data_IF_112312742983
#
_entry.id   IF_112312742983
#
_cell.length_a   1.000
_cell.length_b   1.000
_cell.length_c   1.000
_cell.angle_alpha   90.00
_cell.angle_beta   90.00
_cell.angle_gamma   90.00
#
_symmetry.space_group_name_H-M   'P 1'
#
loop_
_entity.id
_entity.type
_entity.pdbx_description
1 polymer ?
#
# COMPACT_ATOMS: atom_id res chain seq x y z
N UNK A 1 -18.81 25.93 -13.36
CA UNK A 1 -19.06 24.16 -13.25
C UNK A 1 -17.90 23.91 -13.25
N UNK A 2 -17.74 23.08 -12.14
CA UNK A 2 -16.63 22.12 -11.34
C UNK A 2 -16.41 21.28 -11.61
N UNK A 3 -15.21 20.82 -12.50
CA UNK A 3 -15.13 19.37 -13.21
C UNK A 3 -14.83 18.77 -12.13
N UNK A 4 -15.82 17.32 -12.12
CA UNK A 4 -15.73 16.49 -11.17
C UNK A 4 -14.36 15.73 -11.72
N UNK A 5 -13.50 14.89 -11.00
CA UNK A 5 -12.46 13.70 -11.32
C UNK A 5 -13.29 12.87 -11.60
N UNK A 6 -12.55 12.66 -13.22
CA UNK A 6 -13.08 11.71 -13.69
C UNK A 6 -12.27 9.86 -12.96
N UNK A 7 -12.65 10.44 -11.99
CA UNK A 7 -11.76 8.54 -11.52
C UNK A 7 -12.51 7.37 -11.61
N UNK A 8 -13.79 7.37 -12.38
CA UNK A 8 -14.32 6.27 -12.45
C UNK A 8 -14.55 5.74 -14.12
N UNK A 9 -13.68 6.72 -14.83
CA UNK A 9 -13.23 6.34 -16.14
C UNK A 9 -11.90 5.36 -16.07
N UNK A 10 -10.82 5.30 -14.91
CA UNK A 10 -9.72 4.75 -15.04
C UNK A 10 -10.13 3.38 -14.26
N UNK A 11 -11.59 2.71 -14.22
CA UNK A 11 -11.43 1.37 -13.61
C UNK A 11 -12.06 0.51 -14.81
N UNK A 12 -12.56 1.00 -16.13
CA UNK A 12 -12.05 0.41 -16.68
C UNK A 12 -11.32 -0.25 -18.26
N UNK A 13 -10.85 -1.68 -17.78
CA UNK A 13 -10.07 -1.95 -18.12
C UNK A 13 -8.51 -2.50 -17.67
N UNK A 14 -8.45 -2.42 -16.36
CA UNK A 14 -8.12 -3.07 -15.51
C UNK A 14 -8.10 -4.74 -15.27
N UNK A 15 -7.12 -5.12 -16.03
CA UNK A 15 -7.34 -6.38 -15.81
C UNK A 15 -6.04 -6.97 -14.76
N UNK A 16 -6.63 -7.85 -13.95
CA UNK A 16 -4.85 -8.56 -13.06
C UNK A 16 -4.59 -9.97 -13.23
N UNK A 17 -3.64 -9.49 -13.45
CA UNK A 17 -2.84 -10.91 -14.22
C UNK A 17 -2.30 -11.76 -12.96
N UNK A 18 -2.17 -12.83 -12.94
CA UNK A 18 -1.34 -13.45 -11.83
C UNK A 18 -0.22 -13.79 -12.05
N UNK A 19 0.85 -13.22 -10.92
CA UNK A 19 2.26 -13.98 -11.24
C UNK A 19 3.00 -12.40 -11.78
N UNK A 20 1.96 -11.95 -12.26
CA UNK A 20 2.20 -10.13 -12.48
C UNK A 20 2.69 -9.47 -11.41
N UNK A 21 3.92 -8.31 -11.10
CA UNK A 21 4.20 -7.54 -9.99
C UNK A 21 3.54 -5.94 -10.35
N UNK A 22 2.75 -5.25 -9.46
CA UNK A 22 2.35 -4.41 -9.29
C UNK A 22 2.85 -3.43 -8.26
N UNK A 23 3.07 -2.10 -8.50
CA UNK A 23 3.40 -0.73 -7.78
C UNK A 23 1.83 -0.62 -6.99
N UNK A 24 1.24 -0.59 -5.76
CA UNK A 24 0.18 -0.45 -5.49
C UNK A 24 0.08 0.85 -4.53
N UNK A 25 -0.56 1.93 -4.44
CA UNK A 25 -0.62 2.79 -3.53
C UNK A 25 -2.07 2.98 -3.09
N UNK A 26 -2.08 3.31 -1.91
CA UNK A 26 -3.61 3.72 -0.94
C UNK A 26 -3.35 5.11 -0.03
N UNK A 27 -4.77 5.79 0.39
CA UNK A 27 -4.00 6.89 1.06
C UNK A 27 -5.08 6.77 1.97
N UNK A 28 -5.09 7.38 3.39
CA UNK A 28 -6.20 7.43 4.37
C UNK A 28 -7.18 8.16 4.00
N UNK A 29 -8.18 8.22 4.12
CA UNK A 29 -9.09 9.49 4.57
C UNK A 29 -8.97 10.66 4.53
N UNK A 30 -8.79 11.87 3.60
CA UNK A 30 -8.64 13.27 3.92
C UNK A 30 -7.06 13.26 4.26
N UNK A 31 -6.12 12.30 3.65
CA UNK A 31 -4.86 12.35 4.28
C UNK A 31 -4.23 12.27 5.62
N UNK A 32 -5.20 12.24 6.83
CA UNK A 32 -4.81 12.10 7.86
C UNK A 32 -4.15 11.31 7.87
N UNK A 33 -2.85 11.75 8.95
CA UNK A 33 -1.75 11.14 9.47
C UNK A 33 -1.62 9.84 10.36
N UNK A 34 -2.87 8.78 9.85
CA UNK A 34 -2.68 8.08 11.24
C UNK A 34 -1.51 7.10 11.44
N UNK A 35 -0.74 6.68 10.69
CA UNK A 35 0.07 6.10 10.76
C UNK A 35 1.41 6.61 11.31
N UNK A 36 1.07 8.02 12.11
CA UNK A 36 2.56 8.53 12.85
C UNK A 36 2.79 7.75 14.09
N UNK A 37 1.32 7.02 14.41
CA UNK A 37 1.21 6.09 15.29
C UNK A 37 1.66 4.60 15.08
N UNK A 38 2.96 4.71 15.42
CA UNK A 38 3.33 3.13 15.34
C UNK A 38 2.71 1.88 15.04
N UNK A 39 2.03 1.72 16.37
CA UNK A 39 1.46 0.88 16.58
C UNK A 39 0.35 0.31 16.00
N UNK A 40 -0.22 1.35 15.23
CA UNK A 40 -1.89 1.59 14.47
C UNK A 40 -0.90 1.22 13.02
N UNK A 41 0.46 1.82 12.32
CA UNK A 41 0.51 1.24 11.32
C UNK A 41 1.07 -0.12 10.95
N UNK A 42 1.54 -0.89 12.45
CA UNK A 42 2.54 -1.93 12.24
C UNK A 42 0.75 -3.18 11.87
N UNK A 43 -0.48 -2.19 12.36
CA UNK A 43 -1.59 -3.13 12.23
C UNK A 43 -1.76 -3.34 10.28
N UNK A 44 -1.55 -2.25 9.68
CA UNK A 44 -1.48 -2.21 8.42
C UNK A 44 -0.32 -3.43 8.00
N UNK A 45 0.28 -3.17 8.51
CA UNK A 45 2.01 -4.14 8.20
C UNK A 45 1.54 -5.76 7.84
N UNK A 46 1.11 -5.70 9.56
CA UNK A 46 0.38 -7.32 9.79
C UNK A 46 -0.63 -7.62 8.46
N UNK A 47 -1.85 -6.66 7.85
CA UNK A 47 -2.30 -7.25 6.98
C UNK A 47 -1.82 -7.88 5.75
N UNK A 48 0.12 -6.91 5.27
CA UNK A 48 0.67 -7.39 4.42
C UNK A 48 1.53 -9.08 4.46
N UNK A 49 1.70 -8.90 5.76
CA UNK A 49 2.28 -10.59 6.18
C UNK A 49 0.77 -11.63 6.18
N UNK A 50 0.15 -11.49 6.23
CA UNK A 50 -1.28 -12.39 6.42
C UNK A 50 -1.83 -12.16 4.71
N UNK A 51 -1.41 -11.56 4.05
CA UNK A 51 -2.29 -11.48 2.70
C UNK A 51 -1.18 -12.69 1.62
N UNK A 52 0.15 -11.97 2.04
CA UNK A 52 1.17 -13.65 2.21
C UNK A 52 0.78 -14.81 2.00
N UNK A 53 0.70 -14.99 4.02
CA UNK A 53 0.28 -15.78 4.18
C UNK A 53 -0.97 -17.04 3.55
N UNK A 54 -1.65 -16.10 3.04
CA UNK A 54 -2.89 -16.80 2.58
C UNK A 54 -2.74 -16.77 0.70
N UNK A 55 -1.85 -16.79 0.27
CA UNK A 55 -1.38 -16.70 -0.77
C UNK A 55 -1.83 -15.83 -1.82
N UNK A 56 -2.39 -14.53 -1.14
CA UNK A 56 -3.21 -13.83 -2.39
C UNK A 56 -1.89 -13.03 -3.37
N UNK A 57 -1.11 -12.46 -2.23
CA UNK A 57 0.18 -11.74 -3.10
C UNK A 57 1.27 -12.28 -2.08
N UNK A 58 2.65 -12.34 -2.99
CA UNK A 58 4.06 -11.92 -2.21
C UNK A 58 4.17 -10.35 -2.21
N UNK A 59 5.04 -10.19 -1.03
CA UNK A 59 5.16 -8.51 -0.98
C UNK A 59 6.70 -8.69 -1.07
N UNK A 60 7.35 -8.03 -2.35
CA UNK A 60 8.36 -7.80 -2.94
C UNK A 60 9.36 -6.81 -1.95
N UNK A 61 8.52 -5.27 -2.27
CA UNK A 61 8.97 -4.21 -0.91
C UNK A 61 7.52 -3.37 -0.41
N UNK A 62 7.57 -2.90 0.26
CA UNK A 62 6.33 -1.89 1.03
C UNK A 62 7.56 -0.77 1.77
N UNK A 63 6.33 0.77 2.11
CA UNK A 63 6.46 0.89 2.87
C UNK A 63 5.28 2.00 3.71
N UNK A 64 4.94 2.03 4.85
CA UNK A 64 3.93 2.78 5.55
C UNK A 64 3.88 3.70 6.01
N UNK A 65 3.69 5.04 5.14
CA UNK A 65 3.81 6.33 5.39
C UNK A 65 2.87 6.84 6.39
N UNK A 66 2.98 8.06 6.78
CA UNK A 66 1.91 8.77 8.20
C UNK A 66 0.33 8.38 7.64
N UNK A 67 0.48 8.43 6.18
CA UNK A 67 -1.43 8.92 5.79
C UNK A 67 -1.00 7.95 4.42
N UNK A 68 -0.31 6.87 3.97
CA UNK A 68 -0.67 6.28 2.95
C UNK A 68 0.63 5.09 2.97
N UNK A 69 0.14 3.98 2.36
CA UNK A 69 1.58 3.52 1.91
C UNK A 69 1.62 2.83 0.30
N UNK A 70 2.99 2.65 -0.12
CA UNK A 70 3.29 2.06 -1.12
C UNK A 70 3.89 0.36 -1.22
N UNK A 71 3.17 -0.28 -1.81
CA UNK A 71 3.48 -1.57 -1.87
C UNK A 71 3.68 -2.76 -3.34
N UNK A 72 4.94 -3.24 -3.44
CA UNK A 72 5.20 -3.69 -4.84
C UNK A 72 5.05 -5.54 -4.35
N UNK A 73 4.13 -5.81 -4.90
CA UNK A 73 3.69 -7.25 -5.21
C UNK A 73 3.51 -8.06 -6.08
N UNK A 74 4.06 -9.46 -5.68
CA UNK A 74 3.72 -10.16 -6.80
C UNK A 74 2.66 -10.90 -6.82
N UNK A 75 1.18 -10.13 -7.48
CA UNK A 75 -0.18 -11.04 -7.32
C UNK A 75 0.03 -12.50 -7.55
N UNK A 76 -0.34 -13.15 -6.60
CA UNK A 76 -0.65 -14.64 -6.50
C UNK A 76 -2.10 -15.03 -7.52
N UNK A 77 -3.71 -14.54 -6.40
CA UNK A 77 -4.20 -15.04 -6.61
C UNK A 77 -5.32 -14.21 -6.29
N UNK A 78 -6.66 -14.15 -7.23
CA UNK A 78 -7.66 -13.00 -7.26
C UNK A 78 -7.27 -11.80 -8.28
N UNK A 79 -7.92 -10.79 -7.64
CA UNK A 79 -7.64 -9.39 -8.54
C UNK A 79 -7.14 -8.72 -7.32
N UNK A 80 -6.32 -7.24 -7.96
CA UNK A 80 -6.33 -6.67 -7.32
C UNK A 80 -6.93 -5.91 -6.30
N UNK A 81 -8.26 -5.94 -7.40
CA UNK A 81 -9.47 -5.21 -6.51
C UNK A 81 -9.97 -6.27 -5.33
N UNK A 82 -9.96 -7.51 -5.36
CA UNK A 82 -10.13 -8.41 -4.17
C UNK A 82 -9.45 -8.07 -3.00
N UNK A 83 -7.62 -8.04 -3.27
CA UNK A 83 -6.65 -8.03 -2.36
C UNK A 83 -6.58 -6.59 -1.91
N UNK A 84 -7.00 -5.73 -2.74
CA UNK A 84 -6.90 -3.96 -1.31
C UNK A 84 -8.27 -4.12 -1.13
N UNK A 85 -9.19 -4.67 -1.47
CA UNK A 85 -10.50 -4.70 -0.75
C UNK A 85 -10.56 -5.46 0.87
N UNK A 86 -9.81 -6.57 0.82
CA UNK A 86 -9.34 -7.40 1.98
C UNK A 86 -8.45 -6.75 2.70
N UNK A 87 -7.38 -5.66 2.39
CA UNK A 87 -6.12 -5.38 3.15
C UNK A 87 -7.13 -4.30 3.88
N UNK A 88 -7.64 -3.34 2.81
CA UNK A 88 -7.94 -1.97 3.38
C UNK A 88 -9.52 -2.56 4.40
N UNK A 89 -10.51 -3.11 4.02
CA UNK A 89 -11.31 -3.48 5.27
C UNK A 89 -10.73 -4.54 6.26
N UNK A 90 -10.02 -5.51 6.91
CA UNK A 90 -9.22 -5.55 8.00
C UNK A 90 -8.36 -4.50 8.34
N UNK A 91 -7.43 -3.34 7.37
CA UNK A 91 -6.99 -2.84 8.59
C UNK A 91 -7.77 -2.06 9.06
N UNK A 92 -9.04 -1.36 8.25
CA UNK A 92 -9.98 -0.32 9.22
C UNK A 92 -10.67 -0.96 10.33
N UNK A 93 -11.02 -1.78 10.08
CA UNK A 93 -11.78 -2.48 10.93
C UNK A 93 -10.66 -2.86 12.42
N UNK A 94 -9.40 -3.08 12.65
CA UNK A 94 -8.10 -3.26 12.98
C UNK A 94 -7.93 -1.74 13.79
N UNK A 95 -8.04 -1.14 12.80
CA UNK A 95 -6.91 0.49 13.26
C UNK A 95 -8.52 0.99 14.13
N UNK A 96 -9.41 1.36 13.68
CA UNK A 96 -10.51 1.44 14.48
C UNK A 96 -11.12 1.01 15.76
N UNK A 97 -11.16 -0.05 15.54
CA UNK A 97 -11.26 -1.25 16.78
C UNK A 97 -9.86 -0.66 17.72
N UNK A 98 -8.67 -0.12 17.48
CA UNK A 98 -7.27 -0.52 18.66
C UNK A 98 -7.10 0.78 19.04
N UNK A 99 -7.82 2.05 18.15
CA UNK A 99 -7.83 3.73 18.61
C UNK A 99 -9.22 4.01 19.00
N UNK A 100 -9.91 3.49 19.38
CA UNK A 100 -11.40 3.91 19.13
C UNK A 100 -12.11 4.68 18.15
N UNK A 101 -11.56 5.14 16.95
CA UNK A 101 -11.93 5.65 15.99
C UNK A 101 -12.95 4.54 15.57
N UNK A 102 -14.06 5.85 14.81
CA UNK A 102 -15.03 5.22 13.61
C UNK A 102 -15.47 5.66 12.16
N UNK A 103 -15.71 5.19 11.45
CA UNK A 103 -16.04 5.59 9.99
C UNK A 103 -14.50 5.03 9.17
N UNK A 104 -13.89 5.43 8.10
CA UNK A 104 -13.27 5.64 7.21
C UNK A 104 -11.65 5.74 7.44
N UNK A 105 -10.82 4.59 7.02
CA UNK A 105 -9.70 4.81 7.28
C UNK A 105 -8.75 5.27 6.43
N UNK A 106 -9.62 4.57 4.81
CA UNK A 106 -9.13 4.77 3.72
C UNK A 106 -9.78 5.86 2.39
N UNK A 107 -9.03 6.40 1.46
CA UNK A 107 -9.93 6.98 0.50
C UNK A 107 -10.37 6.10 -0.57
N UNK A 108 -11.63 6.14 -1.25
CA UNK A 108 -11.91 5.33 -2.30
C UNK A 108 -11.20 4.86 -3.28
N UNK A 109 -10.98 3.29 -3.93
CA UNK A 109 -10.01 2.86 -5.02
C UNK A 109 -8.44 3.03 -3.94
N UNK A 110 -7.59 3.13 -5.32
CA UNK A 110 -6.48 2.38 -5.00
C UNK A 110 -5.66 2.91 -6.04
N UNK A 111 -4.32 3.42 -6.05
CA UNK A 111 -3.89 3.57 -7.61
C UNK A 111 -2.68 2.16 -7.65
N UNK A 112 -2.77 1.46 -9.24
CA UNK A 112 -1.79 0.65 -9.16
C UNK A 112 -0.75 1.10 -10.46
N UNK A 113 -0.08 0.45 -10.89
CA UNK A 113 1.05 0.19 -12.17
C UNK A 113 1.26 -1.12 -11.96
N UNK A 114 1.11 -1.84 -12.83
CA UNK A 114 1.66 -3.28 -13.53
C UNK A 114 3.42 -2.82 -13.94
N UNK A 115 4.29 -3.84 -13.60
CA UNK A 115 5.65 -3.43 -13.73
C UNK A 115 5.72 -4.38 -15.19
N UNK A 116 6.42 -3.94 -15.83
CA UNK A 116 6.89 -4.84 -17.07
C UNK A 116 8.42 -5.42 -16.93
N UNK A 117 8.75 -5.98 -17.74
CA UNK A 117 10.15 -7.25 -17.55
C UNK A 117 11.09 -5.87 -17.91
N UNK A 118 11.21 -4.87 -18.55
CA UNK A 118 11.95 -4.20 -18.46
C UNK A 118 11.77 -2.71 -17.67
N UNK A 119 11.03 -2.83 -16.25
CA UNK A 119 11.49 -2.32 -15.16
C UNK A 119 12.48 -2.54 -14.83
N UNK A 120 13.36 -1.87 -14.10
CA UNK A 120 14.21 -2.20 -12.80
C UNK A 120 13.42 -2.79 -11.05
N UNK A 121 13.64 -3.34 -11.03
CA UNK A 121 12.60 -3.91 -9.83
C UNK A 121 13.16 -3.16 -8.84
N UNK A 122 14.52 -3.76 -8.29
CA UNK A 122 15.14 -3.50 -7.61
C UNK A 122 15.57 -2.09 -7.32
N UNK A 123 15.68 -0.94 -8.40
CA UNK A 123 16.07 0.15 -8.51
C UNK A 123 14.48 0.74 -7.98
N UNK A 124 13.56 0.22 -8.21
CA UNK A 124 11.72 0.54 -8.06
C UNK A 124 11.72 0.53 -6.46
N UNK A 125 12.15 -0.91 -6.35
CA UNK A 125 11.76 -1.06 -4.58
C UNK A 125 12.73 -0.21 -3.55
N UNK A 126 13.94 0.21 -3.96
CA UNK A 126 15.27 1.05 -3.55
C UNK A 126 14.17 2.68 -3.13
N UNK A 127 13.36 3.33 -4.37
CA UNK A 127 12.83 4.17 -4.72
C UNK A 127 11.52 3.92 -3.29
N UNK A 128 10.67 2.86 -3.49
CA UNK A 128 10.06 2.82 -2.51
C UNK A 128 10.27 2.70 -1.24
N UNK A 129 11.46 2.19 -0.58
CA UNK A 129 11.89 1.93 0.99
C UNK A 129 12.60 3.64 1.15
N UNK A 130 13.00 4.53 -0.06
CA UNK A 130 13.45 5.91 0.44
C UNK A 130 12.50 6.72 0.84
N UNK A 131 11.12 6.72 0.33
CA UNK A 131 10.20 7.35 0.55
C UNK A 131 10.00 8.52 2.03
N UNK A 132 10.36 7.79 3.00
CA UNK A 132 10.59 8.58 4.25
C UNK A 132 11.69 9.25 4.28
N UNK A 133 13.18 9.35 4.32
CA UNK A 133 14.55 10.06 3.65
C UNK A 133 13.73 11.32 2.51
N UNK A 134 12.79 10.79 1.56
CA UNK A 134 12.73 12.19 0.85
C UNK A 134 11.27 13.02 1.49
N UNK A 135 10.82 12.38 1.82
CA UNK A 135 9.48 13.04 2.61
C UNK A 135 10.41 14.05 3.92
N UNK A 136 11.60 14.02 4.10
CA UNK A 136 12.24 14.64 5.46
C UNK A 136 11.61 13.66 6.79
N UNK A 137 11.50 12.81 6.71
CA UNK A 137 10.60 12.43 7.85
C UNK A 137 11.64 11.17 9.22
N UNK A 138 13.03 11.08 8.33
CA UNK A 138 14.25 10.69 8.96
C UNK A 138 15.41 11.30 8.19
N UNK A 139 16.70 11.20 8.66
CA UNK A 139 17.70 11.83 8.00
C UNK A 139 18.46 10.05 7.41
N UNK A 140 18.38 9.30 7.86
CA UNK A 140 18.70 8.27 7.54
C UNK A 140 17.92 7.29 7.89
N UNK A 141 18.20 6.00 6.70
CA UNK A 141 17.18 4.95 5.98
C UNK A 141 16.42 4.17 7.63
N UNK A 142 17.86 3.63 8.41
CA UNK A 142 17.83 2.65 9.41
C UNK A 142 16.74 3.57 10.86
N UNK A 143 16.50 4.92 10.59
CA UNK A 143 15.53 5.71 12.21
C UNK A 143 14.15 5.43 11.51
N UNK A 144 13.93 4.94 10.13
CA UNK A 144 12.66 4.92 10.06
C UNK A 144 11.92 3.07 9.62
N UNK A 145 11.14 2.98 10.76
CA UNK A 145 11.29 1.15 11.26
C UNK A 145 9.51 0.40 10.19
N UNK A 146 9.04 1.52 9.37
CA UNK A 146 7.75 0.92 8.60
C UNK A 146 8.34 0.91 7.01
N UNK A 147 8.94 -0.02 7.08
CA UNK A 147 8.96 -0.37 5.55
C UNK A 147 10.13 -1.68 5.70
N UNK A 148 9.84 -2.62 4.72
CA UNK A 148 10.98 -3.90 4.13
C UNK A 148 10.72 -4.08 2.97
N UNK A 149 11.88 -4.73 2.21
CA UNK A 149 12.32 -5.52 0.78
C UNK A 149 12.83 -6.32 0.84
N UNK A 150 12.54 -7.14 -0.34
CA UNK A 150 13.67 -8.75 -0.25
C UNK A 150 14.84 -8.75 -0.60
N UNK A 151 15.04 -7.91 -1.09
CA UNK A 151 16.78 -7.27 -1.67
C UNK A 151 17.40 -6.47 -0.96
N UNK A 152 17.12 -6.34 0.14
CA UNK A 152 18.58 -5.04 1.06
C UNK A 152 18.34 -5.55 2.54
#
# INVERSE_FOLDING_TARGET
MADLPASHRLRIGRFSEPNRIYLITTTTHERTPIFKDFYLARLVVWQFRLAQYQGLANSLAWVVMPDHFHWIIELKRGSLADLMRHVKSKSTRNVNGASGRKGRLWQEGFHDRALRKEDDLVKMARYVVANPLRAGLVKRMGDYPLWDAIWI
#
